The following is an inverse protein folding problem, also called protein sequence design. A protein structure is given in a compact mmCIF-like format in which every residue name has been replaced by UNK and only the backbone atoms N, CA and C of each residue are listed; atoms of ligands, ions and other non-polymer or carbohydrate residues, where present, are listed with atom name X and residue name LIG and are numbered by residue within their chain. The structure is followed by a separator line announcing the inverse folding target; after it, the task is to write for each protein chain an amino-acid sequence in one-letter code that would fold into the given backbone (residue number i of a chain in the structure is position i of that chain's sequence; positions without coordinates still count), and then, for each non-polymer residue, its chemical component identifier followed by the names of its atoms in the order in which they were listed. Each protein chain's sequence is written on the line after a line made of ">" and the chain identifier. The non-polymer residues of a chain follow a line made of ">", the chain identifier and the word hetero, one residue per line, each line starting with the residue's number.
data_IF_855550708109
#
_entry.id   IF_855550708109
#
_cell.length_a   1.000
_cell.length_b   1.000
_cell.length_c   1.000
_cell.angle_alpha   90.00
_cell.angle_beta   90.00
_cell.angle_gamma   90.00
#
_symmetry.space_group_name_H-M   'P 1'
#
loop_
_entity.id
_entity.type
_entity.pdbx_description
1 polymer ?
#
# COMPACT_ATOMS: atom_id res chain seq x y z
N UNK A 1 -21.35 11.74 -15.56
CA UNK A 1 -21.60 10.54 -15.08
C UNK A 1 -20.40 9.99 -14.45
N UNK A 2 -20.73 9.13 -13.53
CA UNK A 2 -20.18 8.70 -12.39
C UNK A 2 -19.68 7.17 -12.39
N UNK A 3 -18.30 6.73 -12.33
CA UNK A 3 -17.97 5.09 -12.39
C UNK A 3 -17.11 4.38 -11.01
N UNK A 4 -17.22 3.79 -10.87
CA UNK A 4 -16.02 2.81 -9.84
C UNK A 4 -14.92 2.08 -10.53
N UNK A 5 -13.73 2.76 -9.67
CA UNK A 5 -12.61 2.47 -9.73
C UNK A 5 -11.58 1.71 -8.77
N UNK A 6 -11.13 0.64 -9.14
CA UNK A 6 -10.97 -0.59 -7.78
C UNK A 6 -9.39 -0.21 -7.90
N UNK A 7 -8.68 0.37 -7.12
CA UNK A 7 -6.95 0.41 -7.25
C UNK A 7 -6.95 -0.50 -6.14
N UNK A 8 -5.68 -1.59 -7.04
CA UNK A 8 -4.53 -2.27 -6.36
C UNK A 8 -3.58 -2.87 -7.39
N UNK A 9 -2.61 -2.24 -7.48
CA UNK A 9 -1.42 -3.19 -7.84
C UNK A 9 -1.12 -4.87 -6.87
N UNK A 10 -1.58 -5.75 -6.96
CA UNK A 10 -0.67 -6.67 -6.78
C UNK A 10 -0.16 -6.95 -4.92
N UNK A 11 0.54 -8.25 -4.90
CA UNK A 11 0.59 -8.28 -3.46
C UNK A 11 1.88 -7.21 -3.00
N UNK A 12 1.41 -5.90 -2.51
CA UNK A 12 2.41 -5.87 -1.31
C UNK A 12 2.81 -6.66 -0.25
N UNK A 13 4.13 -7.19 -0.07
CA UNK A 13 4.76 -7.66 1.15
C UNK A 13 5.27 -7.23 2.04
N UNK A 14 4.40 -6.65 3.21
CA UNK A 14 4.37 -6.17 4.46
C UNK A 14 4.05 -6.69 5.47
N UNK A 15 5.32 -7.64 6.16
CA UNK A 15 5.47 -8.69 7.32
C UNK A 15 4.62 -10.34 7.23
N UNK A 16 4.37 -11.33 7.73
CA UNK A 16 3.52 -12.51 7.10
C UNK A 16 1.86 -12.04 7.07
N UNK A 17 1.79 -10.52 6.68
CA UNK A 17 0.38 -10.60 6.28
C UNK A 17 1.15 -9.95 4.70
N UNK A 18 0.71 -10.51 4.05
CA UNK A 18 0.68 -9.97 2.64
C UNK A 18 -0.63 -8.59 2.58
N UNK A 19 0.14 -7.72 2.10
CA UNK A 19 -0.81 -6.72 2.13
C UNK A 19 -1.21 -6.69 0.54
N UNK A 20 -2.44 -7.17 0.40
CA UNK A 20 -3.33 -7.08 -1.36
C UNK A 20 -3.41 -5.91 -1.07
N UNK A 21 -2.82 -4.80 -1.96
CA UNK A 21 -3.53 -3.43 -2.14
C UNK A 21 -5.08 -3.64 -2.49
N UNK A 22 -4.83 -4.89 -3.23
CA UNK A 22 -6.47 -5.18 -4.15
C UNK A 22 -7.53 -5.39 -2.95
N UNK A 23 -7.16 -5.59 -1.73
CA UNK A 23 -8.70 -6.37 -0.72
C UNK A 23 -8.79 -5.16 0.57
N UNK A 24 -7.06 -3.96 0.63
CA UNK A 24 -7.35 -3.36 1.74
C UNK A 24 -8.14 -1.69 1.06
N UNK A 25 -8.27 -1.31 -0.39
CA UNK A 25 -8.12 -0.16 -0.94
C UNK A 25 -9.84 -0.30 -1.46
N UNK A 26 -10.85 0.31 -0.60
CA UNK A 26 -12.58 0.05 -1.57
C UNK A 26 -12.46 0.64 -3.05
N UNK A 27 -13.02 0.66 -3.50
CA UNK A 27 -13.30 1.28 -4.93
C UNK A 27 -13.79 2.45 -4.82
N UNK A 28 -12.76 3.79 -5.49
CA UNK A 28 -13.89 4.87 -5.49
C UNK A 28 -13.99 5.44 -6.91
N UNK A 29 -14.86 6.71 -6.90
CA UNK A 29 -16.03 7.28 -7.69
C UNK A 29 -15.59 8.13 -8.28
N UNK A 30 -15.43 8.27 -9.42
CA UNK A 30 -14.74 8.88 -10.45
C UNK A 30 -16.01 9.70 -11.62
N UNK A 31 -15.80 10.59 -11.73
CA UNK A 31 -16.17 11.88 -13.25
C UNK A 31 -15.91 10.99 -13.91
N UNK A 32 -16.45 10.57 -15.07
CA UNK A 32 -16.27 10.46 -16.33
C UNK A 32 -16.38 11.29 -17.41
N UNK A 33 -16.94 12.87 -17.16
CA UNK A 33 -17.46 13.80 -18.21
C UNK A 33 -16.38 14.66 -18.07
N UNK A 34 -15.21 14.34 -18.26
CA UNK A 34 -13.91 14.99 -18.23
C UNK A 34 -12.99 14.05 -19.35
N UNK A 35 -11.82 14.17 -20.04
CA UNK A 35 -11.01 13.52 -21.02
C UNK A 35 -10.36 12.70 -20.38
N UNK A 36 -9.77 11.70 -20.83
CA UNK A 36 -8.67 10.32 -20.80
C UNK A 36 -8.30 11.04 -19.96
N UNK A 37 -7.10 11.73 -19.86
CA UNK A 37 -5.34 12.31 -19.44
C UNK A 37 -6.17 12.85 -17.75
N UNK A 38 -7.76 13.55 -18.00
CA UNK A 38 -8.05 14.15 -16.35
C UNK A 38 -8.35 13.23 -16.01
N UNK A 39 -9.17 12.07 -16.39
CA UNK A 39 -9.56 10.94 -15.46
C UNK A 39 -8.35 10.29 -14.46
N UNK A 40 -7.62 9.71 -15.72
CA UNK A 40 -6.04 9.06 -15.48
C UNK A 40 -5.61 9.69 -14.05
N UNK A 41 -5.04 11.46 -14.53
CA UNK A 41 -4.78 12.26 -13.53
C UNK A 41 -5.40 11.88 -11.77
N UNK A 42 -6.65 12.49 -12.12
CA UNK A 42 -7.43 11.64 -10.73
C UNK A 42 -7.28 10.31 -9.86
N UNK A 43 -7.45 9.72 -10.55
CA UNK A 43 -7.06 8.13 -10.49
C UNK A 43 -5.69 7.75 -9.91
N UNK A 44 -4.92 8.27 -10.54
CA UNK A 44 -3.37 8.46 -9.87
C UNK A 44 -3.34 9.08 -8.99
N UNK A 45 -3.30 10.61 -8.49
CA UNK A 45 -3.58 11.25 -7.32
C UNK A 45 -4.40 10.22 -6.55
N UNK A 46 -5.49 9.80 -6.46
CA UNK A 46 -6.37 9.18 -5.44
C UNK A 46 -5.46 8.10 -4.63
N UNK A 47 -4.87 7.20 -5.71
CA UNK A 47 -4.32 6.03 -5.78
C UNK A 47 -2.66 6.44 -5.09
N UNK A 48 -2.07 6.95 -5.09
CA UNK A 48 -1.06 7.80 -4.68
C UNK A 48 -1.25 8.00 -3.43
N UNK A 49 -2.49 8.94 -2.80
CA UNK A 49 -2.54 9.67 -1.83
C UNK A 49 -2.93 8.06 -0.68
N UNK A 50 -3.98 7.58 -1.23
CA UNK A 50 -4.02 6.23 -0.08
C UNK A 50 -3.32 5.20 -0.34
N UNK A 51 -2.24 4.95 -0.93
CA UNK A 51 -0.65 4.26 -0.38
C UNK A 51 -0.16 4.67 0.80
N UNK A 52 0.03 6.22 0.18
CA UNK A 52 0.92 7.20 1.04
C UNK A 52 0.03 6.75 2.66
N UNK A 53 -0.91 7.25 2.82
CA UNK A 53 -1.56 7.51 4.48
C UNK A 53 -1.52 5.78 4.61
N UNK A 54 -2.05 4.97 4.15
CA UNK A 54 -1.94 3.53 5.28
C UNK A 54 -0.43 3.03 5.17
N UNK A 55 0.58 3.71 4.22
CA UNK A 55 1.94 3.02 4.67
C UNK A 55 2.82 4.19 5.71
N UNK A 56 1.70 5.32 6.19
CA UNK A 56 2.30 6.09 7.26
C UNK A 56 1.18 5.74 8.55
N UNK A 57 0.25 5.06 8.68
CA UNK A 57 -0.54 4.59 9.48
C UNK A 57 0.20 3.38 10.26
N UNK A 58 0.40 2.03 9.11
CA UNK A 58 1.52 1.32 9.06
C UNK A 58 2.44 1.51 10.27
N UNK A 59 3.29 2.83 9.33
CA UNK A 59 4.69 3.20 10.35
C UNK A 59 4.45 3.70 11.82
N UNK A 60 3.16 4.34 11.85
CA UNK A 60 3.37 5.07 13.36
C UNK A 60 2.59 3.46 14.29
N UNK A 61 1.81 2.84 13.78
CA UNK A 61 1.24 1.29 14.47
C UNK A 61 3.08 0.77 14.52
N UNK A 62 3.71 0.30 13.90
CA UNK A 62 5.15 0.03 13.88
C UNK A 62 5.42 0.39 15.06
N UNK A 63 5.78 1.94 14.98
CA UNK A 63 6.54 2.52 16.38
C UNK A 63 5.78 2.33 17.94
N UNK A 64 4.52 2.80 17.94
CA UNK A 64 3.86 2.35 18.62
C UNK A 64 3.74 0.79 19.83
N UNK A 65 3.83 -0.10 18.61
CA UNK A 65 4.45 -1.62 19.05
C UNK A 65 5.55 -1.64 19.46
N UNK A 66 6.75 -0.84 18.97
CA UNK A 66 8.03 -0.92 19.66
C UNK A 66 8.13 -0.63 20.70
N UNK A 67 7.52 0.83 21.05
CA UNK A 67 7.89 1.64 22.42
C UNK A 67 6.52 0.25 23.36
N UNK A 68 5.64 -0.01 23.17
CA UNK A 68 5.01 -0.64 23.72
C UNK A 68 5.97 -1.89 24.44
N UNK A 69 6.49 -2.51 23.38
CA UNK A 69 7.73 -3.63 24.30
C UNK A 69 8.71 -3.01 24.67
N UNK A 70 9.59 -1.93 24.32
CA UNK A 70 10.37 -1.27 24.87
C UNK A 70 9.81 -0.69 26.65
N UNK A 71 8.64 -0.50 26.75
CA UNK A 71 7.75 -0.37 28.22
C UNK A 71 7.96 -1.25 28.82
N UNK A 72 7.46 -2.24 28.18
CA UNK A 72 7.34 -3.26 29.14
C UNK A 72 8.42 -3.96 29.55
N UNK A 73 9.41 -4.12 28.82
CA UNK A 73 10.73 -4.26 29.44
C UNK A 73 11.39 -3.36 30.37
N UNK A 74 10.99 -1.80 30.16
CA UNK A 74 11.66 -1.67 31.71
C UNK A 74 10.92 -1.79 32.83
N UNK A 75 9.85 -1.82 32.54
CA UNK A 75 8.66 -2.48 34.44
C UNK A 75 9.39 -3.76 33.91
N UNK A 76 10.10 -4.66 33.37
CA UNK A 76 10.10 -5.83 34.55
C UNK A 76 11.38 -5.45 34.88
N UNK A 77 12.39 -4.69 34.05
CA UNK A 77 13.61 -4.57 34.70
C UNK A 77 13.65 -3.45 36.03
N UNK A 78 12.32 -2.84 36.23
CA UNK A 78 12.47 -2.06 37.58
C UNK A 78 11.54 -3.08 38.60
N UNK A 79 11.08 -3.87 38.60
CA UNK A 79 10.08 -5.11 38.99
C UNK A 79 11.35 -6.29 40.17
N UNK A 80 12.48 -6.02 39.48
CA UNK A 80 13.19 -6.93 40.21
C UNK A 80 14.61 -6.15 41.41
N UNK A 81 13.75 -5.13 42.03
CA UNK A 81 14.54 -4.74 43.12
C UNK A 81 13.52 -5.10 44.07
N UNK A 82 12.80 -5.93 44.15
CA UNK A 82 12.43 -6.98 45.77
C UNK A 82 12.51 -8.06 45.84
N UNK A 83 12.74 -8.74 46.31
CA UNK A 83 12.94 -10.66 46.25
C UNK A 83 13.14 -11.33 45.27
N UNK A 84 14.06 -12.10 45.90
CA UNK A 84 14.84 -13.30 44.98
C UNK A 84 13.77 -14.34 44.57
N UNK A 85 13.57 -14.67 42.67
CA UNK A 85 13.67 -16.64 42.81
C UNK A 85 14.10 -16.16 41.58
N UNK A 86 14.34 -17.22 40.47
CA UNK A 86 15.27 -17.84 39.54
C UNK A 86 14.44 -17.02 38.08
N UNK A 87 14.55 -16.06 37.85
CA UNK A 87 13.88 -16.01 36.61
C UNK A 87 14.90 -15.77 35.49
N UNK A 88 15.58 -16.62 34.48
CA UNK A 88 16.51 -16.58 33.34
C UNK A 88 16.13 -15.08 32.38
N UNK A 89 17.01 -14.24 32.18
CA UNK A 89 16.54 -13.09 31.49
C UNK A 89 16.43 -13.79 29.97
N UNK A 90 15.04 -13.17 28.96
CA UNK A 90 15.00 -14.07 27.91
C UNK A 90 16.49 -13.92 26.82
N UNK A 91 17.22 -14.72 26.39
CA UNK A 91 18.80 -14.79 25.48
C UNK A 91 18.62 -13.82 24.43
N UNK A 92 19.39 -12.99 24.34
CA UNK A 92 20.08 -11.85 23.54
C UNK A 92 19.96 -12.35 21.88
N UNK A 93 19.43 -13.81 22.30
CA UNK A 93 19.12 -14.01 20.45
C UNK A 93 17.75 -13.62 20.01
N UNK A 94 16.84 -13.59 21.03
CA UNK A 94 15.47 -13.07 20.62
C UNK A 94 15.34 -11.30 20.54
N UNK A 95 16.09 -11.38 21.32
CA UNK A 95 15.56 -9.34 20.54
C UNK A 95 16.63 -8.78 19.36
N UNK A 96 17.58 -9.56 19.22
CA UNK A 96 18.57 -8.73 17.67
C UNK A 96 17.71 -9.59 17.00
N UNK A 97 16.88 -10.50 17.15
CA UNK A 97 15.84 -11.30 15.81
C UNK A 97 14.81 -9.93 15.67
N UNK A 98 14.44 -9.39 16.76
CA UNK A 98 12.85 -8.76 17.00
C UNK A 98 13.19 -7.36 16.13
N UNK A 99 14.49 -6.74 16.87
CA UNK A 99 15.19 -5.24 16.14
C UNK A 99 15.41 -5.55 14.59
N UNK A 100 16.04 -6.70 14.35
CA UNK A 100 16.23 -7.30 12.45
C UNK A 100 15.09 -7.06 12.07
N UNK A 101 13.86 -8.02 12.24
CA UNK A 101 12.38 -7.68 11.87
C UNK A 101 11.87 -6.61 11.69
N UNK A 102 12.25 -5.41 12.57
CA UNK A 102 11.80 -4.01 12.82
C UNK A 102 12.47 -3.30 11.14
N UNK A 103 14.14 -3.41 11.60
CA UNK A 103 14.41 -2.84 10.10
C UNK A 103 14.26 -3.37 9.11
N UNK A 104 14.04 -4.30 8.77
CA UNK A 104 13.66 -5.11 7.29
C UNK A 104 12.09 -5.10 7.18
N UNK A 105 11.01 -4.63 8.12
CA UNK A 105 9.74 -3.98 8.02
C UNK A 105 10.05 -2.22 7.37
N UNK A 106 10.94 -1.75 7.82
CA UNK A 106 11.36 -0.03 7.70
C UNK A 106 11.90 -0.44 6.45
N UNK A 107 12.88 -0.98 6.14
CA UNK A 107 13.33 -1.21 4.63
C UNK A 107 11.78 -1.26 3.61
N UNK A 108 11.57 -2.31 3.95
CA UNK A 108 10.53 -2.58 3.05
C UNK A 108 9.49 -1.35 2.83
N UNK A 109 8.76 -0.69 3.75
CA UNK A 109 7.96 0.48 3.88
C UNK A 109 9.33 1.59 2.52
N UNK A 110 10.25 1.67 2.95
CA UNK A 110 11.26 2.73 2.41
C UNK A 110 11.36 2.35 0.20
N UNK A 111 11.57 0.65 0.56
CA UNK A 111 10.95 0.19 -1.27
C UNK A 111 9.58 0.84 -1.68
N UNK A 112 8.56 0.38 -0.86
CA UNK A 112 7.09 0.61 -1.59
C UNK A 112 7.24 2.30 -1.60
N UNK A 113 7.53 3.02 -0.66
CA UNK A 113 7.57 4.85 -1.02
C UNK A 113 8.98 5.19 -1.78
N UNK A 114 9.41 4.50 -2.83
CA UNK A 114 10.47 4.21 -3.64
C UNK A 114 9.34 3.94 -4.99
N UNK A 115 8.68 3.03 -4.93
CA UNK A 115 8.26 2.33 -5.77
C UNK A 115 6.60 3.44 -6.25
N UNK A 116 6.23 3.82 -4.99
CA UNK A 116 5.08 5.21 -5.63
C UNK A 116 6.06 6.29 -5.76
N UNK A 117 6.85 7.22 -5.76
CA UNK A 117 7.83 7.76 -6.44
C UNK A 117 8.25 7.53 -7.95
N UNK A 118 8.17 6.64 -8.17
CA UNK A 118 8.78 5.67 -9.30
C UNK A 118 7.05 5.76 -10.20
N UNK A 119 6.19 5.38 -9.72
CA UNK A 119 4.70 5.64 -10.29
C UNK A 119 3.93 6.81 -10.46
N UNK A 120 4.61 7.90 -9.77
CA UNK A 120 4.21 9.33 -9.95
C UNK A 120 4.99 9.95 -11.49
N UNK A 121 5.57 9.51 -11.34
CA UNK A 121 6.74 10.33 -12.79
C UNK A 121 6.75 9.51 -14.51
N UNK A 122 6.71 8.06 -13.85
CA UNK A 122 6.63 7.63 -15.30
C UNK A 122 5.17 6.75 -16.27
N UNK A 123 4.22 7.76 -15.76
CA UNK A 123 3.06 7.34 -17.00
C UNK A 123 2.79 6.08 -17.33
N UNK A 124 3.17 5.11 -16.10
CA UNK A 124 3.06 3.66 -16.11
C UNK A 124 1.77 3.01 -15.85
N UNK A 125 0.31 3.99 -15.40
CA UNK A 125 -0.87 3.45 -15.28
C UNK A 125 -1.88 4.00 -16.10
N UNK A 126 -3.13 2.68 -16.31
CA UNK A 126 -3.91 2.85 -17.26
C UNK A 126 -5.03 1.99 -16.42
N UNK A 127 -6.15 2.13 -17.11
CA UNK A 127 -7.60 1.25 -16.87
C UNK A 127 -7.47 -0.02 -17.71
N UNK A 128 -7.59 -1.08 -16.78
CA UNK A 128 -8.51 -1.91 -17.38
C UNK A 128 -10.04 -2.23 -16.83
N UNK A 129 -10.86 -3.02 -17.74
CA UNK A 129 -11.96 -3.58 -17.51
C UNK A 129 -12.07 -4.72 -16.82
N UNK A 130 -13.18 -5.17 -16.20
CA UNK A 130 -13.64 -6.60 -15.59
C UNK A 130 -13.20 -7.30 -16.72
N UNK A 131 -12.71 -7.61 -17.46
CA UNK A 131 -12.10 -8.89 -18.38
C UNK A 131 -10.73 -8.82 -18.17
N UNK A 132 -9.87 -7.38 -17.75
CA UNK A 132 -8.71 -7.52 -17.70
C UNK A 132 -8.30 -6.98 -18.98
N UNK A 133 -8.94 -6.73 -19.41
CA UNK A 133 -8.62 -6.10 -20.91
C UNK A 133 -7.89 -4.53 -20.75
N UNK A 134 -7.10 -4.10 -21.18
CA UNK A 134 -6.74 -2.65 -20.82
C UNK A 134 -7.01 -1.96 -21.92
N UNK A 135 -7.89 -0.08 -21.66
CA UNK A 135 -8.47 0.83 -21.89
C UNK A 135 -8.02 1.92 -22.79
N UNK A 136 -6.08 1.64 -22.58
CA UNK A 136 -5.15 2.53 -23.00
C UNK A 136 -5.96 4.10 -23.07
N UNK A 137 -6.46 4.52 -21.90
CA UNK A 137 -6.69 6.33 -21.44
C UNK A 137 -5.45 7.20 -21.50
N UNK A 138 -4.06 6.36 -21.32
CA UNK A 138 -3.05 6.79 -21.68
C UNK A 138 -2.46 7.66 -23.04
N UNK A 139 -3.33 6.04 -24.07
CA UNK A 139 -3.05 6.74 -25.42
C UNK A 139 -4.71 7.55 -26.21
N UNK A 140 -5.56 7.74 -25.44
CA UNK A 140 -6.63 8.50 -25.70
C UNK A 140 -6.59 9.97 -25.02
N UNK A 141 -5.66 10.62 -24.80
CA UNK A 141 -5.98 11.82 -23.43
C UNK A 141 -6.51 12.76 -24.08
N UNK A 142 -7.07 12.88 -25.34
CA UNK A 142 -8.21 13.86 -25.71
C UNK A 142 -9.38 13.44 -25.59
N UNK A 143 -9.87 12.33 -26.26
CA UNK A 143 -11.19 11.78 -25.84
C UNK A 143 -11.77 12.01 -24.88
N UNK A 144 -13.36 11.75 -24.69
CA UNK A 144 -14.29 11.65 -23.48
C UNK A 144 -13.93 10.34 -22.64
N UNK A 145 -14.04 10.04 -21.37
CA UNK A 145 -13.63 9.35 -21.05
C UNK A 145 -15.33 8.40 -20.84
N UNK A 146 -15.92 9.32 -21.11
CA UNK A 146 -17.73 8.89 -21.06
C UNK A 146 -18.28 7.94 -22.47
N UNK A 147 -17.11 8.42 -23.19
CA UNK A 147 -17.43 7.75 -24.78
C UNK A 147 -16.79 6.36 -24.85
N UNK A 148 -15.56 5.96 -24.10
CA UNK A 148 -15.19 4.73 -23.60
C UNK A 148 -15.35 3.74 -22.68
N UNK A 149 -15.56 4.55 -21.45
CA UNK A 149 -16.26 4.01 -20.20
C UNK A 149 -18.06 3.73 -20.20
N UNK A 150 -18.42 2.61 -19.77
CA UNK A 150 -19.70 2.61 -19.63
C UNK A 150 -20.27 2.90 -18.23
N UNK A 151 -21.05 2.77 -17.68
CA UNK A 151 -21.96 2.84 -16.68
C UNK A 151 -21.74 1.76 -15.93
N UNK A 152 -21.91 1.05 -14.70
CA UNK A 152 -22.15 0.15 -14.19
C UNK A 152 -21.11 -0.88 -14.46
N UNK A 153 -20.21 -1.02 -15.20
CA UNK A 153 -18.68 -1.59 -15.12
C UNK A 153 -17.48 -1.19 -14.14
N UNK A 154 -17.42 -2.14 -13.15
CA UNK A 154 -16.00 -2.30 -12.13
C UNK A 154 -14.78 -1.71 -13.08
N UNK A 155 -14.25 -0.97 -12.96
CA UNK A 155 -12.78 -0.96 -13.81
C UNK A 155 -11.76 -0.92 -12.60
N UNK A 156 -10.50 -1.56 -13.15
CA UNK A 156 -9.07 -1.37 -12.10
C UNK A 156 -7.99 -0.96 -12.58
N UNK A 157 -7.65 -0.44 -11.90
CA UNK A 157 -6.02 0.53 -12.01
C UNK A 157 -5.10 -0.62 -12.53
N UNK A 158 -4.51 -0.86 -13.41
CA UNK A 158 -3.10 -1.42 -13.65
C UNK A 158 -2.61 -0.94 -14.16
N UNK A 159 -1.11 -1.51 -13.87
CA UNK A 159 0.60 -0.74 -14.11
C UNK A 159 0.74 -1.45 -15.45
N UNK A 160 1.47 -1.10 -16.54
CA UNK A 160 2.25 -0.75 -17.28
C UNK A 160 3.48 -1.39 -17.21
N UNK A 161 4.11 -2.38 -18.16
CA UNK A 161 5.43 -3.01 -18.42
C UNK A 161 5.31 -3.92 -17.01
N UNK A 162 4.51 -4.09 -16.16
CA UNK A 162 4.14 -5.55 -15.53
C UNK A 162 3.34 -6.70 -16.30
N UNK A 163 4.31 -6.89 -16.89
CA UNK A 163 3.77 -8.72 -17.73
C UNK A 163 3.28 -9.25 -16.38
N UNK A 164 1.70 -9.54 -16.89
CA UNK A 164 1.48 -10.95 -15.41
C UNK A 164 1.87 -11.87 -16.24
N UNK A 165 2.94 -12.59 -15.81
CA UNK A 165 3.49 -13.38 -16.18
C UNK A 165 3.77 -14.26 -14.61
N UNK A 166 2.67 -14.73 -14.39
CA UNK A 166 2.16 -16.02 -13.68
C UNK A 166 2.75 -15.31 -11.75
#
# INVERSE_FOLDING_TARGET
>A
MFLWIKYGFGRFIIRRSIMRTSEEMPPKMFNSNVTCDILLGFVRSAFLRDVDDICKQRSLKLSIDLEGMKNNKEVEEAVVTEGGDEASPPPPQEQDEGQRKLEAQLETLAQISKTLKDLQTSGILDVADETGARLKLNERLRDRATDILKPRYVYQLVKLGSSSLL
#
